data_IF_805401569355
#
_entry.id   IF_805401569355
#
_cell.length_a   1.000
_cell.length_b   1.000
_cell.length_c   1.000
_cell.angle_alpha   90.00
_cell.angle_beta   90.00
_cell.angle_gamma   90.00
#
_symmetry.space_group_name_H-M   'P 1'
#
loop_
_entity.id
_entity.type
_entity.pdbx_description
1 polymer ?
#
# COMPACT_ATOMS: atom_id res chain seq x y z
N UNK A 1 -24.05 1.97 -40.09
CA UNK A 1 -23.66 2.86 -40.91
C UNK A 1 -24.55 4.43 -40.27
N UNK A 2 -23.82 4.92 -40.00
CA UNK A 2 -22.50 6.37 -39.64
C UNK A 2 -22.57 6.12 -38.11
N UNK A 3 -21.00 6.10 -37.51
CA UNK A 3 -20.44 7.20 -37.53
C UNK A 3 -20.34 8.41 -36.26
N UNK A 4 -19.31 8.22 -35.29
CA UNK A 4 -18.02 8.78 -35.01
C UNK A 4 -17.76 10.04 -34.30
N UNK A 5 -17.41 10.40 -33.54
CA UNK A 5 -16.77 11.54 -32.96
C UNK A 5 -16.20 11.83 -31.51
N UNK A 6 -16.14 11.61 -30.60
CA UNK A 6 -14.06 11.80 -30.50
C UNK A 6 -14.30 13.01 -30.10
N UNK A 7 -13.31 13.57 -28.33
CA UNK A 7 -12.76 14.49 -28.81
C UNK A 7 -13.14 16.01 -28.33
N UNK A 8 -12.67 16.86 -27.10
CA UNK A 8 -12.33 18.33 -27.57
C UNK A 8 -12.91 18.55 -26.34
N UNK A 9 -12.16 19.08 -25.00
CA UNK A 9 -11.87 20.06 -23.85
C UNK A 9 -12.38 21.69 -25.12
N UNK A 10 -13.23 22.18 -24.14
CA UNK A 10 -12.80 23.84 -23.82
C UNK A 10 -13.18 24.18 -22.84
N UNK A 11 -12.08 24.96 -21.90
CA UNK A 11 -12.61 25.75 -20.60
C UNK A 11 -13.70 26.60 -20.68
N UNK A 12 -14.31 26.94 -19.46
CA UNK A 12 -15.01 28.59 -19.44
C UNK A 12 -13.95 28.42 -17.63
N UNK A 13 -13.09 29.09 -17.45
CA UNK A 13 -12.61 29.81 -16.09
C UNK A 13 -13.30 31.01 -16.86
N UNK A 14 -13.96 31.68 -16.05
CA UNK A 14 -14.32 33.51 -15.90
C UNK A 14 -15.57 33.29 -15.23
N UNK A 15 -15.51 33.54 -13.60
CA UNK A 15 -15.48 34.98 -13.83
C UNK A 15 -16.54 36.07 -13.81
N UNK A 16 -16.97 35.87 -12.45
CA UNK A 16 -18.00 37.36 -12.13
C UNK A 16 -18.58 38.61 -13.27
N UNK A 17 -20.03 38.32 -13.44
CA UNK A 17 -20.42 39.76 -12.54
C UNK A 17 -22.13 40.04 -12.64
N UNK A 18 -22.74 40.00 -11.78
CA UNK A 18 -23.71 40.26 -11.26
C UNK A 18 -25.17 40.85 -12.13
N UNK A 19 -26.58 40.41 -12.56
CA UNK A 19 -27.76 41.80 -12.12
C UNK A 19 -29.05 41.10 -11.80
N UNK A 20 -29.30 41.55 -10.75
CA UNK A 20 -30.48 41.68 -10.56
C UNK A 20 -31.54 40.64 -9.32
N UNK A 21 -30.75 41.03 -7.91
CA UNK A 21 -32.04 41.54 -7.35
C UNK A 21 -33.38 41.23 -6.89
N UNK A 22 -33.82 41.02 -5.36
CA UNK A 22 -34.07 41.31 -4.56
C UNK A 22 -33.80 40.49 -3.57
N UNK A 23 -32.73 41.01 -2.24
CA UNK A 23 -33.44 41.22 -0.81
C UNK A 23 -33.87 39.96 0.16
N UNK A 24 -33.67 39.97 1.14
CA UNK A 24 -31.98 40.62 1.95
C UNK A 24 -31.66 39.29 3.06
N UNK A 25 -30.37 39.58 3.14
CA UNK A 25 -30.02 39.53 5.12
C UNK A 25 -29.97 39.00 6.31
N UNK A 26 -29.44 38.32 6.92
CA UNK A 26 -28.00 37.82 6.90
C UNK A 26 -26.86 37.68 8.63
N UNK A 27 -26.27 36.79 8.91
CA UNK A 27 -25.09 37.64 9.59
C UNK A 27 -24.53 36.13 10.18
N UNK A 28 -23.54 35.72 10.68
CA UNK A 28 -22.04 36.16 9.61
C UNK A 28 -21.37 34.50 10.20
N UNK A 29 -19.85 34.78 9.35
CA UNK A 29 -18.36 34.36 9.98
C UNK A 29 -18.56 32.71 10.27
N UNK A 30 -17.37 31.91 9.30
CA UNK A 30 -15.45 32.83 9.51
C UNK A 30 -15.74 31.79 8.31
N UNK A 31 -14.86 32.53 7.11
CA UNK A 31 -13.49 32.88 7.27
C UNK A 31 -12.65 31.33 7.65
N UNK A 32 -11.64 31.15 6.43
CA UNK A 32 -11.03 30.34 6.71
C UNK A 32 -10.70 29.45 4.83
N UNK A 33 -10.48 30.22 4.50
CA UNK A 33 -8.52 30.41 3.74
C UNK A 33 -8.11 29.35 3.12
N UNK A 34 -7.76 29.65 1.83
CA UNK A 34 -7.09 28.73 0.74
C UNK A 34 -6.18 27.33 1.68
N UNK A 35 -6.59 26.37 0.80
CA UNK A 35 -4.96 25.58 0.67
C UNK A 35 -5.83 25.04 -0.79
N UNK A 36 -5.23 24.99 -1.93
CA UNK A 36 -3.72 25.37 -2.26
C UNK A 36 -3.14 24.77 -1.28
N UNK A 37 -2.86 23.03 -1.97
CA UNK A 37 -1.95 22.17 -1.65
C UNK A 37 -1.20 21.50 -2.50
N UNK A 38 -1.26 22.21 -3.88
CA UNK A 38 -0.10 22.22 -4.69
C UNK A 38 1.03 22.07 -3.78
N UNK A 39 1.72 21.27 -3.32
CA UNK A 39 3.12 20.96 -3.31
C UNK A 39 3.85 19.68 -1.67
N UNK A 40 4.53 18.98 -2.63
CA UNK A 40 5.42 18.78 -3.53
C UNK A 40 5.52 17.57 -3.94
N UNK A 41 5.77 17.43 -5.61
CA UNK A 41 6.41 16.28 -5.72
C UNK A 41 7.97 16.57 -5.60
N UNK A 42 8.12 16.51 -4.72
CA UNK A 42 9.58 16.23 -3.97
C UNK A 42 9.45 14.50 -3.31
N UNK A 43 10.27 14.16 -4.68
CA UNK A 43 10.33 12.29 -3.96
C UNK A 43 11.04 12.80 -2.89
N UNK A 44 10.31 12.24 -1.72
CA UNK A 44 11.25 13.12 0.08
C UNK A 44 12.27 12.75 0.38
N UNK A 45 13.50 13.52 -0.40
CA UNK A 45 14.91 13.13 0.14
C UNK A 45 14.78 13.20 1.57
N UNK A 46 14.00 13.38 2.46
CA UNK A 46 13.78 12.32 4.36
C UNK A 46 13.39 11.17 3.82
N UNK A 47 12.97 10.19 2.98
CA UNK A 47 12.68 9.06 2.39
C UNK A 47 13.49 8.05 2.01
N UNK A 48 14.29 8.58 1.16
CA UNK A 48 15.26 8.00 0.02
C UNK A 48 16.02 7.05 0.33
N UNK A 49 16.57 6.76 1.43
CA UNK A 49 16.94 5.59 2.21
C UNK A 49 15.82 4.53 2.43
N UNK A 50 15.04 4.76 3.12
CA UNK A 50 13.46 3.76 3.27
C UNK A 50 13.13 3.41 1.85
N UNK A 51 13.02 4.09 0.77
CA UNK A 51 12.70 4.04 -0.14
C UNK A 51 13.34 2.77 -1.16
N UNK A 52 14.39 3.27 -0.97
CA UNK A 52 15.20 2.33 -1.54
C UNK A 52 15.98 1.11 -1.02
N UNK A 53 15.86 0.69 0.55
CA UNK A 53 16.21 -0.40 0.80
C UNK A 53 14.62 -0.96 1.12
N UNK A 54 13.25 -0.58 1.05
CA UNK A 54 12.05 -1.10 0.96
C UNK A 54 12.06 -1.85 -0.14
N UNK A 55 12.10 -0.43 -1.48
CA UNK A 55 11.84 -2.02 -2.71
C UNK A 55 12.85 -3.10 -2.86
N UNK A 56 14.23 -2.77 -2.59
CA UNK A 56 14.82 -4.35 -2.40
C UNK A 56 14.42 -5.22 -1.53
N UNK A 57 14.21 -4.82 -0.55
CA UNK A 57 13.46 -5.86 0.43
C UNK A 57 12.24 -6.71 -0.30
N UNK A 58 11.13 -5.67 -0.34
CA UNK A 58 10.11 -6.28 -1.11
C UNK A 58 10.38 -7.12 -2.47
N UNK A 59 11.52 -6.73 -3.48
CA UNK A 59 12.01 -7.68 -4.30
C UNK A 59 12.63 -8.66 -3.83
N UNK A 60 13.07 -9.02 -2.80
CA UNK A 60 13.95 -10.10 -2.26
C UNK A 60 13.18 -11.15 -1.40
N UNK A 61 11.94 -10.56 -0.79
CA UNK A 61 11.14 -11.53 -0.58
C UNK A 61 10.22 -12.40 -1.41
N UNK A 62 9.90 -11.30 -2.86
CA UNK A 62 9.13 -11.84 -3.48
C UNK A 62 9.83 -12.85 -4.59
N UNK A 63 11.37 -12.86 -4.52
CA UNK A 63 12.17 -13.67 -5.43
C UNK A 63 12.32 -15.17 -4.05
N UNK A 64 11.71 -14.48 -2.87
CA UNK A 64 12.35 -15.80 -2.08
C UNK A 64 10.61 -16.49 -1.95
N UNK A 65 9.54 -15.89 -2.47
CA UNK A 65 8.62 -16.47 -2.29
C UNK A 65 8.13 -18.01 -3.62
N UNK A 66 8.84 -16.95 -4.70
CA UNK A 66 8.96 -17.63 -5.96
C UNK A 66 9.66 -18.96 -6.03
N UNK A 67 11.09 -18.95 -5.39
CA UNK A 67 11.70 -19.52 -4.83
C UNK A 67 11.36 -21.04 -4.10
N UNK A 68 10.48 -20.80 -3.09
CA UNK A 68 9.87 -21.64 -2.51
C UNK A 68 9.37 -22.41 -2.88
N UNK A 69 8.47 -22.41 -4.00
CA UNK A 69 7.50 -23.05 -5.06
C UNK A 69 7.96 -24.37 -5.37
N UNK A 70 7.46 -25.68 -4.81
CA UNK A 70 7.26 -26.77 -5.15
C UNK A 70 8.45 -27.21 -4.27
N UNK A 71 9.32 -26.61 -3.04
CA UNK A 71 10.31 -26.97 -2.34
C UNK A 71 9.18 -27.89 -0.44
N UNK A 72 7.99 -27.86 -0.84
CA UNK A 72 7.74 -27.85 0.37
C UNK A 72 6.76 -26.83 1.83
N UNK A 73 6.45 -27.30 2.26
CA UNK A 73 6.03 -26.07 3.75
C UNK A 73 7.06 -25.98 4.40
N UNK A 74 7.79 -26.52 4.98
CA UNK A 74 9.31 -25.74 5.36
C UNK A 74 9.78 -24.49 5.11
N UNK A 75 9.96 -24.80 3.47
CA UNK A 75 10.79 -23.25 2.88
C UNK A 75 9.88 -22.18 2.87
N UNK A 76 8.31 -22.30 2.92
CA UNK A 76 7.03 -20.87 2.85
C UNK A 76 7.39 -20.56 3.98
N UNK A 77 7.62 -21.15 5.34
CA UNK A 77 7.77 -20.85 6.83
C UNK A 77 9.51 -19.92 6.59
N UNK A 78 10.00 -20.42 5.88
CA UNK A 78 11.53 -19.72 6.30
C UNK A 78 11.37 -18.42 5.19
N UNK A 79 10.73 -18.69 4.57
CA UNK A 79 10.00 -17.18 3.56
C UNK A 79 9.80 -16.44 4.30
N UNK A 80 8.15 -16.95 5.33
CA UNK A 80 7.65 -16.01 6.18
C UNK A 80 8.69 -15.43 6.89
N UNK A 81 9.38 -15.80 7.51
CA UNK A 81 10.56 -15.68 8.61
C UNK A 81 11.25 -14.57 8.05
N UNK A 82 11.98 -14.80 7.07
CA UNK A 82 12.56 -13.76 6.35
C UNK A 82 11.82 -12.95 6.04
N UNK A 83 10.37 -12.46 5.77
CA UNK A 83 9.87 -11.41 5.51
C UNK A 83 9.57 -10.67 7.15
N UNK A 84 9.25 -11.44 8.07
CA UNK A 84 9.08 -10.76 9.53
C UNK A 84 10.41 -10.19 9.97
N UNK A 85 11.83 -10.82 9.57
CA UNK A 85 12.47 -9.91 9.64
C UNK A 85 13.50 -8.61 8.65
N UNK A 86 13.17 -8.76 7.50
CA UNK A 86 13.10 -7.55 6.94
C UNK A 86 12.49 -6.47 7.13
N UNK A 87 10.81 -6.58 7.97
CA UNK A 87 10.34 -5.74 8.51
C UNK A 87 10.51 -5.05 9.42
N UNK A 88 11.57 -6.45 10.73
CA UNK A 88 12.12 -5.65 11.60
C UNK A 88 13.43 -4.78 11.16
N UNK A 89 14.02 -4.90 10.13
CA UNK A 89 15.19 -4.69 9.50
C UNK A 89 15.09 -3.22 9.49
N UNK A 90 14.08 -2.16 8.92
CA UNK A 90 13.50 -1.38 8.44
C UNK A 90 13.01 -0.44 9.59
N UNK A 91 13.39 0.73 9.38
CA UNK A 91 12.70 1.81 10.76
C UNK A 91 11.34 2.28 9.68
N UNK A 92 10.01 2.03 9.90
CA UNK A 92 9.01 2.86 9.05
C UNK A 92 9.20 4.31 9.53
N UNK A 93 8.88 5.05 8.21
CA UNK A 93 8.25 6.40 8.85
C UNK A 93 6.81 6.68 10.19
N UNK A 94 7.36 7.67 10.30
CA UNK A 94 5.81 7.43 11.68
C UNK A 94 4.40 7.65 10.84
N UNK A 95 4.39 7.85 9.64
CA UNK A 95 3.19 8.18 9.11
C UNK A 95 2.50 6.74 8.57
N UNK A 96 3.40 5.86 8.67
CA UNK A 96 3.28 4.40 8.02
C UNK A 96 3.31 3.23 8.93
N UNK A 97 3.91 3.85 10.21
CA UNK A 97 4.75 2.80 11.67
C UNK A 97 3.22 1.93 11.80
N UNK A 98 1.94 1.98 11.87
CA UNK A 98 1.13 1.03 12.55
C UNK A 98 0.58 0.57 11.24
N UNK A 99 0.54 0.78 10.01
CA UNK A 99 0.57 0.08 8.82
C UNK A 99 1.59 -1.63 8.74
N UNK A 100 2.57 -0.55 8.54
CA UNK A 100 4.11 -1.30 8.53
C UNK A 100 4.24 -2.58 10.08
N UNK A 101 3.57 -2.02 11.49
CA UNK A 101 3.49 -3.43 12.42
C UNK A 101 2.37 -3.78 12.06
N UNK A 102 1.23 -3.42 11.43
CA UNK A 102 0.25 -4.61 11.15
C UNK A 102 0.54 -5.79 10.23
N UNK A 103 1.04 -4.94 8.94
CA UNK A 103 1.95 -5.76 8.19
C UNK A 103 2.93 -7.16 8.61
N UNK A 104 3.70 -6.55 9.57
CA UNK A 104 4.75 -7.64 10.22
C UNK A 104 4.15 -8.17 11.21
N UNK A 105 3.24 -8.00 12.04
CA UNK A 105 2.25 -8.84 12.92
C UNK A 105 1.44 -10.13 11.84
N UNK A 106 0.84 -9.90 10.63
CA UNK A 106 0.19 -10.47 9.77
C UNK A 106 1.38 -11.88 8.99
N UNK A 107 2.22 -11.18 8.83
CA UNK A 107 3.43 -11.78 8.23
C UNK A 107 3.63 -13.30 9.28
N UNK A 108 4.02 -12.79 10.83
CA UNK A 108 4.53 -13.38 11.79
C UNK A 108 3.35 -14.53 11.95
N UNK A 109 1.76 -14.22 12.01
CA UNK A 109 1.02 -14.99 12.12
C UNK A 109 0.73 -16.08 11.38
N UNK A 110 0.97 -15.86 9.87
CA UNK A 110 1.27 -16.61 8.50
C UNK A 110 2.25 -17.71 9.15
N UNK A 111 3.20 -17.19 9.21
CA UNK A 111 4.46 -18.32 10.12
C UNK A 111 4.23 -19.05 10.78
N UNK A 112 3.49 -18.27 11.53
CA UNK A 112 3.26 -18.98 12.76
C UNK A 112 2.56 -20.39 12.55
N UNK A 113 1.63 -20.26 11.51
CA UNK A 113 0.30 -21.32 11.00
C UNK A 113 0.63 -21.85 10.34
N UNK A 114 1.44 -21.66 9.09
CA UNK A 114 2.30 -22.48 8.58
C UNK A 114 3.14 -23.36 8.80
N UNK A 115 4.25 -23.02 10.12
CA UNK A 115 4.85 -24.08 10.42
C UNK A 115 4.31 -24.67 11.74
N UNK A 116 2.85 -24.71 11.85
CA UNK A 116 2.20 -25.83 12.31
C UNK A 116 1.44 -26.34 11.57
N UNK A 117 1.91 -26.64 10.32
CA UNK A 117 2.13 -27.78 10.01
C UNK A 117 2.12 -29.18 9.70
N UNK A 118 2.14 -29.87 9.92
CA UNK A 118 2.84 -31.51 9.63
C UNK A 118 3.51 -31.94 8.67
N UNK A 119 5.08 -31.08 8.27
CA UNK A 119 5.96 -31.71 7.06
C UNK A 119 6.07 -33.00 6.69
N UNK A 120 5.18 -33.88 7.16
CA UNK A 120 5.36 -35.96 6.94
C UNK A 120 3.53 -35.67 5.92
N UNK A 121 3.02 -34.58 5.86
CA UNK A 121 1.27 -34.84 5.93
C UNK A 121 1.86 -34.44 4.62
N UNK A 122 1.14 -35.54 3.45
CA UNK A 122 0.96 -35.73 2.01
C UNK A 122 0.17 -34.43 1.49
N UNK A 123 -0.07 -33.51 2.18
CA UNK A 123 -0.40 -32.20 1.18
C UNK A 123 -0.06 -31.58 2.22
N UNK A 124 0.44 -30.86 2.89
CA UNK A 124 1.73 -30.33 3.58
C UNK A 124 1.59 -28.83 2.91
N UNK A 125 2.20 -28.93 1.80
CA UNK A 125 2.56 -27.90 0.73
C UNK A 125 1.14 -27.27 0.50
N UNK A 126 0.16 -27.81 0.26
CA UNK A 126 -0.81 -27.25 -0.27
C UNK A 126 -1.64 -26.77 0.74
N UNK A 127 -1.46 -27.27 1.89
CA UNK A 127 -1.61 -26.43 3.34
C UNK A 127 -1.01 -24.83 3.36
N UNK A 128 0.30 -25.03 3.17
CA UNK A 128 0.99 -23.83 3.45
C UNK A 128 0.94 -22.80 2.44
N UNK A 129 -0.07 -23.22 1.02
CA UNK A 129 -0.10 -22.48 -0.49
C UNK A 129 -1.53 -21.86 -0.03
N UNK A 130 -2.56 -22.46 0.34
CA UNK A 130 -4.10 -22.09 1.31
C UNK A 130 -3.93 -21.20 2.15
N UNK A 131 -2.85 -21.07 2.89
CA UNK A 131 -2.86 -20.27 4.51
C UNK A 131 -2.20 -19.15 3.93
N UNK A 132 -1.25 -18.99 3.05
CA UNK A 132 -0.58 -18.13 2.28
C UNK A 132 -1.45 -17.37 1.74
N UNK A 133 -2.49 -17.48 0.83
CA UNK A 133 -3.77 -17.03 -0.15
C UNK A 133 -4.58 -16.58 0.46
N UNK A 134 -5.19 -17.19 1.48
CA UNK A 134 -5.78 -16.69 2.35
C UNK A 134 -5.28 -15.53 3.46
N UNK A 135 -3.67 -15.84 3.77
CA UNK A 135 -3.66 -14.42 4.34
C UNK A 135 -3.58 -13.23 3.64
N UNK A 136 -3.58 -13.43 2.28
CA UNK A 136 -3.66 -12.27 1.70
C UNK A 136 -4.67 -11.24 1.96
N UNK A 137 -5.92 -12.39 2.02
CA UNK A 137 -7.43 -11.13 2.67
C UNK A 137 -7.02 -10.74 3.96
N UNK A 138 -6.23 -11.24 4.84
CA UNK A 138 -5.81 -10.83 6.12
C UNK A 138 -4.85 -9.62 6.76
N UNK A 139 -3.78 -9.73 5.76
CA UNK A 139 -2.47 -8.68 5.73
C UNK A 139 -2.56 -7.95 4.89
N UNK A 140 -3.04 -8.47 3.39
CA UNK A 140 -3.05 -7.49 2.39
C UNK A 140 -3.79 -6.15 2.46
N UNK A 141 -4.49 -5.57 3.31
CA UNK A 141 -5.24 -4.29 3.52
C UNK A 141 -3.90 -3.35 3.93
N UNK A 142 -3.27 -3.91 4.84
CA UNK A 142 -2.16 -3.54 5.56
C UNK A 142 -0.96 -3.26 4.84
N UNK A 143 -0.40 -4.40 4.10
CA UNK A 143 0.60 -4.17 2.99
C UNK A 143 0.10 -3.49 1.46
N UNK A 144 -0.95 -3.45 1.35
CA UNK A 144 -1.79 -2.30 0.20
C UNK A 144 -1.20 -0.68 0.77
N UNK A 145 -1.69 -0.49 2.46
CA UNK A 145 -1.87 0.85 2.50
C UNK A 145 -0.09 1.27 2.50
N UNK A 146 0.56 0.44 2.93
CA UNK A 146 2.36 0.67 3.29
C UNK A 146 2.71 0.90 1.42
N UNK A 147 2.23 0.06 0.27
CA UNK A 147 2.61 0.01 -1.06
C UNK A 147 2.07 1.38 -1.56
N UNK A 148 0.71 1.69 -1.02
CA UNK A 148 0.34 3.14 -1.98
C UNK A 148 0.96 3.97 -1.25
N UNK A 149 1.39 4.14 0.28
CA UNK A 149 2.31 5.11 0.73
C UNK A 149 3.36 5.57 0.09
N UNK A 150 4.40 3.91 -0.29
CA UNK A 150 5.67 3.90 -1.02
C UNK A 150 5.39 4.68 -2.34
N UNK A 151 4.60 3.96 -3.18
CA UNK A 151 4.23 4.66 -4.61
C UNK A 151 3.88 6.12 -4.49
N UNK A 152 3.60 6.42 -3.90
CA UNK A 152 3.38 7.75 -3.39
C UNK A 152 3.93 8.85 -3.07
N UNK A 153 5.18 8.22 -1.89
CA UNK A 153 6.07 8.90 -1.60
C UNK A 153 7.71 8.80 -1.98
N UNK A 154 7.56 7.91 -2.47
CA UNK A 154 9.49 6.85 -3.61
C UNK A 154 9.21 7.61 -4.94
N UNK A 155 10.17 8.22 -5.04
CA UNK A 155 10.19 8.59 -6.82
C UNK A 155 10.91 8.30 -7.59
#
# INVERSE_FOLDING_TARGET
MPVVLAAGLLLSGCSDEVRGTAAPATTPSTSGSSSSSSAPTTGNEEYEEFCTDGEALFDEVDEAFDAAEGTGSAAYAEVLQQAVDAFDALEPPEEIADDWEESRDGFAGLRDTVAAIDPAAPDAEQQAVDIISAGETTVGPAFQRVNEWIDENCP
#
